data_IF_429856186105
#
_entry.id   IF_429856186105
#
_cell.length_a   1.000
_cell.length_b   1.000
_cell.length_c   1.000
_cell.angle_alpha   90.00
_cell.angle_beta   90.00
_cell.angle_gamma   90.00
#
_symmetry.space_group_name_H-M   'P 1'
#
loop_
_entity.id
_entity.type
_entity.pdbx_description
1 polymer ?
#
# COMPACT_ATOMS: atom_id res chain seq x y z
N UNK A 1 -41.76 29.56 29.60
CA UNK A 1 -42.76 28.82 29.75
C UNK A 1 -44.09 29.08 28.67
N UNK A 2 -43.65 28.33 27.84
CA UNK A 2 -45.36 28.50 26.71
C UNK A 2 -44.68 27.15 25.28
N UNK A 3 -45.06 26.70 25.40
CA UNK A 3 -44.82 25.12 23.98
C UNK A 3 -46.38 25.12 23.63
N UNK A 4 -46.46 25.75 22.46
CA UNK A 4 -47.65 24.92 21.25
C UNK A 4 -46.83 24.53 20.32
N UNK A 5 -47.54 23.34 19.61
CA UNK A 5 -47.69 22.01 18.95
C UNK A 5 -48.91 22.19 18.03
N UNK A 6 -48.02 22.06 16.80
CA UNK A 6 -49.26 21.35 15.64
C UNK A 6 -48.43 20.89 14.55
N UNK A 7 -48.31 20.06 14.21
CA UNK A 7 -49.21 18.94 13.64
C UNK A 7 -49.74 19.55 12.17
N UNK A 8 -49.44 18.81 10.98
CA UNK A 8 -49.08 17.74 10.42
C UNK A 8 -48.84 17.98 8.74
N UNK A 9 -47.63 17.30 8.54
CA UNK A 9 -48.13 16.37 7.48
C UNK A 9 -48.65 16.38 5.49
N UNK A 10 -48.56 15.84 4.68
CA UNK A 10 -47.54 15.35 3.78
C UNK A 10 -47.61 15.42 2.42
N UNK A 11 -46.51 15.24 1.82
CA UNK A 11 -45.91 14.42 0.39
C UNK A 11 -45.31 15.45 -0.47
N UNK A 12 -44.12 14.21 -0.97
CA UNK A 12 -43.94 14.00 -2.35
C UNK A 12 -43.33 12.88 -2.58
N UNK A 13 -43.45 11.71 -2.54
CA UNK A 13 -43.01 10.66 -3.40
C UNK A 13 -43.32 10.47 -4.70
N UNK A 14 -43.07 10.02 -5.57
CA UNK A 14 -42.87 9.00 -6.76
C UNK A 14 -42.24 9.90 -7.88
N UNK A 15 -41.69 8.94 -9.07
CA UNK A 15 -41.86 7.43 -8.69
C UNK A 15 -40.57 6.78 -8.81
N UNK A 16 -40.30 5.44 -8.34
CA UNK A 16 -39.50 4.55 -8.98
C UNK A 16 -39.85 4.10 -10.51
N UNK A 17 -39.15 4.20 -11.56
CA UNK A 17 -39.32 3.42 -12.45
C UNK A 17 -37.92 2.96 -13.01
N UNK A 18 -37.92 1.46 -12.86
CA UNK A 18 -36.76 0.47 -13.32
C UNK A 18 -37.32 -0.12 -14.75
N UNK A 19 -37.14 -0.89 -15.97
CA UNK A 19 -35.90 -0.93 -15.98
C UNK A 19 -35.47 -1.28 -17.91
N UNK A 20 -34.09 -1.45 -17.67
CA UNK A 20 -33.45 -2.05 -18.97
C UNK A 20 -32.99 -1.29 -19.96
N UNK A 21 -31.65 -1.01 -19.71
CA UNK A 21 -30.72 -1.42 -21.25
C UNK A 21 -30.66 0.42 -21.85
N UNK A 22 -29.27 0.61 -21.59
CA UNK A 22 -28.30 0.75 -22.88
C UNK A 22 -26.96 0.45 -22.41
N UNK A 23 -25.62 0.51 -22.46
CA UNK A 23 -24.50 0.82 -22.60
C UNK A 23 -23.90 1.58 -23.19
N UNK A 24 -23.09 2.22 -21.70
CA UNK A 24 -22.00 2.76 -22.29
C UNK A 24 -21.00 2.82 -21.35
N UNK A 25 -20.13 2.15 -21.71
CA UNK A 25 -18.54 1.99 -22.60
C UNK A 25 -18.02 2.85 -22.09
N UNK A 26 -17.50 2.94 -20.81
CA UNK A 26 -16.18 3.83 -20.45
C UNK A 26 -15.05 2.35 -20.26
N UNK A 27 -14.53 3.01 -21.53
CA UNK A 27 -13.56 1.60 -22.03
C UNK A 27 -12.45 2.28 -21.67
N UNK A 28 -11.30 1.40 -21.24
CA UNK A 28 -9.74 1.92 -21.38
C UNK A 28 -9.62 2.69 -20.38
N UNK A 29 -8.96 1.69 -19.04
CA UNK A 29 -7.45 1.61 -18.18
C UNK A 29 -6.30 2.62 -18.95
N UNK A 30 -5.70 3.41 -18.31
CA UNK A 30 -4.61 4.25 -18.53
C UNK A 30 -4.43 3.91 -17.41
N UNK A 31 -2.88 3.31 -16.82
CA UNK A 31 -2.22 2.89 -15.68
C UNK A 31 -1.90 1.98 -14.99
N UNK A 32 -1.10 1.05 -15.37
CA UNK A 32 -0.75 -0.23 -14.92
C UNK A 32 0.62 -0.44 -15.20
N UNK A 33 1.71 0.96 -14.65
CA UNK A 33 2.85 0.62 -15.37
C UNK A 33 4.05 1.11 -14.07
N UNK A 34 3.06 1.19 -12.64
CA UNK A 34 4.51 0.94 -11.86
C UNK A 34 4.24 -0.17 -10.70
N UNK A 35 3.62 -1.08 -11.16
CA UNK A 35 3.44 -2.14 -9.81
C UNK A 35 4.72 -3.53 -10.50
N UNK A 36 5.01 -3.37 -11.68
CA UNK A 36 6.29 -3.88 -12.19
C UNK A 36 7.79 -4.42 -11.05
N UNK A 37 7.90 -3.10 -10.75
CA UNK A 37 8.94 -3.10 -9.73
C UNK A 37 9.33 -4.29 -8.59
N UNK A 38 8.08 -5.18 -8.47
CA UNK A 38 8.45 -6.00 -7.29
C UNK A 38 7.89 -7.76 -7.56
N UNK A 39 8.69 -7.91 -8.86
CA UNK A 39 8.83 -9.08 -9.09
C UNK A 39 10.00 -9.97 -8.66
N UNK A 40 10.00 -10.47 -7.68
CA UNK A 40 10.82 -11.62 -7.63
C UNK A 40 12.29 -12.16 -8.31
N UNK A 41 13.35 -11.84 -6.97
CA UNK A 41 14.58 -12.06 -7.48
C UNK A 41 14.99 -12.61 -6.22
N UNK A 42 14.23 -13.30 -5.55
CA UNK A 42 14.09 -14.61 -4.74
C UNK A 42 14.83 -15.78 -5.47
N UNK A 43 15.74 -16.04 -6.34
CA UNK A 43 16.74 -16.96 -6.46
C UNK A 43 18.06 -17.29 -5.41
N UNK A 44 17.39 -17.95 -4.41
CA UNK A 44 18.51 -18.58 -3.61
C UNK A 44 19.01 -19.59 -4.75
N UNK A 45 20.55 -19.06 -4.96
CA UNK A 45 20.93 -20.43 -6.10
C UNK A 45 22.20 -20.83 -4.82
N UNK A 46 21.79 -21.83 -4.49
CA UNK A 46 22.65 -22.74 -4.11
C UNK A 46 23.82 -23.12 -4.38
N UNK A 47 25.38 -22.32 -3.79
CA UNK A 47 26.42 -22.58 -4.67
C UNK A 47 26.95 -24.02 -4.05
N UNK A 48 26.65 -25.19 -4.89
CA UNK A 48 27.41 -26.44 -3.76
C UNK A 48 28.69 -25.39 -3.94
N UNK A 49 29.22 -25.53 -2.84
CA UNK A 49 30.77 -25.36 -2.91
C UNK A 49 31.30 -27.04 -2.28
N UNK A 50 31.98 -27.40 -3.87
CA UNK A 50 32.94 -28.17 -4.43
C UNK A 50 34.38 -27.86 -3.85
N UNK A 51 34.78 -28.12 -3.06
CA UNK A 51 35.87 -28.36 -2.10
C UNK A 51 37.20 -27.73 -3.03
N UNK A 52 38.13 -26.95 -3.07
CA UNK A 52 39.14 -27.09 -3.56
C UNK A 52 40.20 -26.43 -2.59
N UNK A 53 40.50 -27.51 -1.85
CA UNK A 53 42.03 -27.57 -1.35
C UNK A 53 43.07 -27.14 -1.67
N UNK A 54 43.29 -25.54 -1.90
CA UNK A 54 44.51 -25.08 -2.07
C UNK A 54 45.03 -24.01 -1.13
N UNK A 55 46.00 -24.61 0.11
CA UNK A 55 47.51 -24.26 0.91
C UNK A 55 47.51 -23.04 0.82
N UNK A 56 48.12 -22.00 1.68
CA UNK A 56 49.04 -21.17 1.97
C UNK A 56 49.49 -20.28 0.92
N UNK A 57 48.61 -19.11 0.47
CA UNK A 57 49.29 -18.07 -0.29
C UNK A 57 48.77 -16.70 0.15
N UNK A 58 48.99 -15.51 0.47
CA UNK A 58 48.45 -14.19 0.86
C UNK A 58 47.66 -14.04 0.04
N UNK A 59 46.45 -13.09 0.07
CA UNK A 59 45.19 -12.65 -1.18
C UNK A 59 45.84 -10.95 -0.18
N UNK A 60 46.03 -10.11 -1.15
CA UNK A 60 46.12 -8.99 -1.36
C UNK A 60 44.75 -8.74 -1.36
N UNK A 61 44.28 -7.50 -0.41
CA UNK A 61 43.39 -7.28 -1.21
C UNK A 61 43.67 -5.82 -1.89
N UNK A 62 42.91 -6.33 -3.06
CA UNK A 62 42.92 -5.65 -4.30
C UNK A 62 41.83 -4.39 -3.96
N UNK A 63 42.16 -3.28 -3.75
CA UNK A 63 41.21 -2.35 -3.52
C UNK A 63 40.15 -2.38 -4.87
N UNK A 64 39.35 -2.93 -4.70
CA UNK A 64 38.23 -2.68 -5.80
C UNK A 64 37.54 -0.93 -5.67
N UNK A 65 38.18 0.06 -5.95
CA UNK A 65 38.50 1.20 -6.28
C UNK A 65 37.39 1.66 -7.46
N UNK A 66 35.88 1.50 -6.81
CA UNK A 66 35.65 1.86 -8.01
C UNK A 66 35.54 3.41 -8.10
N UNK A 67 35.62 4.05 -9.80
CA UNK A 67 35.99 5.52 -9.85
C UNK A 67 35.34 6.11 -8.96
N UNK A 68 36.26 7.14 -8.25
CA UNK A 68 36.11 7.89 -7.88
C UNK A 68 34.46 8.89 -8.49
N UNK A 69 33.34 8.84 -8.43
CA UNK A 69 32.09 9.21 -8.67
C UNK A 69 32.42 10.93 -8.73
N UNK A 70 32.27 11.92 -10.02
CA UNK A 70 32.28 13.23 -10.06
C UNK A 70 31.24 13.84 -9.24
N UNK A 71 31.86 15.12 -8.24
CA UNK A 71 30.94 15.71 -7.57
C UNK A 71 29.35 16.17 -8.26
N UNK A 72 29.23 16.15 -9.71
CA UNK A 72 28.24 16.52 -10.49
C UNK A 72 27.42 15.13 -10.55
N UNK A 73 28.54 13.83 -10.21
CA UNK A 73 27.40 12.68 -10.40
C UNK A 73 26.76 12.72 -9.30
N UNK A 74 27.03 12.86 -7.82
CA UNK A 74 26.60 13.06 -6.95
C UNK A 74 25.33 14.11 -6.53
N UNK A 75 24.92 15.12 -7.09
CA UNK A 75 24.63 16.19 -7.20
C UNK A 75 23.28 15.65 -8.11
N UNK A 76 23.51 14.78 -9.05
CA UNK A 76 22.48 14.55 -9.86
C UNK A 76 21.92 12.93 -9.23
N UNK A 77 22.81 12.09 -8.39
CA UNK A 77 21.94 11.40 -7.87
C UNK A 77 21.05 11.75 -6.73
N UNK A 78 21.45 12.77 -5.81
CA UNK A 78 20.38 13.38 -5.13
C UNK A 78 19.29 14.10 -5.56
N UNK A 79 19.30 14.49 -6.77
CA UNK A 79 18.32 15.10 -7.54
C UNK A 79 17.17 14.04 -7.96
N UNK A 80 18.02 12.72 -8.20
CA UNK A 80 17.48 11.86 -8.69
C UNK A 80 16.51 11.00 -7.91
N UNK A 81 17.07 10.81 -6.26
CA UNK A 81 16.51 10.18 -5.41
C UNK A 81 15.72 11.12 -4.87
N UNK A 82 15.71 12.45 -4.93
CA UNK A 82 14.57 13.67 -4.23
C UNK A 82 13.61 13.35 -5.12
N UNK A 83 13.56 13.06 -6.75
CA UNK A 83 12.17 13.32 -7.51
C UNK A 83 11.82 11.74 -7.20
N UNK A 84 12.20 10.79 -7.12
CA UNK A 84 11.90 9.30 -6.68
C UNK A 84 11.24 9.62 -5.69
N UNK A 85 11.35 10.06 -4.41
CA UNK A 85 11.24 10.15 -3.13
C UNK A 85 9.47 11.17 -3.19
N UNK A 86 9.53 11.77 -3.79
CA UNK A 86 8.83 12.61 -3.68
C UNK A 86 7.31 12.24 -4.46
N UNK A 87 7.71 11.40 -5.66
CA UNK A 87 6.75 10.59 -6.34
C UNK A 87 6.41 9.23 -5.64
N UNK A 88 6.99 8.23 -4.51
CA UNK A 88 6.94 7.20 -3.98
C UNK A 88 6.23 7.59 -2.99
N UNK A 89 6.20 9.35 -2.57
CA UNK A 89 5.17 9.87 -1.10
C UNK A 89 3.80 9.94 -1.40
N UNK A 90 3.89 10.39 -2.64
CA UNK A 90 2.92 10.97 -3.50
C UNK A 90 1.32 9.47 -3.66
N UNK A 91 2.59 8.31 -4.52
CA UNK A 91 1.98 6.89 -4.62
C UNK A 91 1.38 6.69 -3.38
N UNK A 92 2.10 6.54 -2.45
CA UNK A 92 2.03 5.90 -0.47
C UNK A 92 0.50 6.82 -0.35
N UNK A 93 0.39 8.25 -0.42
CA UNK A 93 -0.70 9.14 0.22
C UNK A 93 -1.65 8.41 -1.24
N UNK A 94 -1.86 8.12 -2.39
CA UNK A 94 -2.82 8.01 -2.90
C UNK A 94 -3.63 6.51 -2.37
N UNK A 95 -2.68 5.39 -2.13
CA UNK A 95 -2.72 4.18 -1.61
C UNK A 95 -3.56 4.95 -0.11
N UNK A 96 -2.96 5.75 0.92
CA UNK A 96 -3.90 6.32 2.09
C UNK A 96 -5.25 6.46 1.95
N UNK A 97 -5.60 7.16 0.79
CA UNK A 97 -6.84 7.84 0.43
C UNK A 97 -7.62 6.64 0.10
N UNK A 98 -7.21 5.62 -0.90
CA UNK A 98 -7.75 4.24 -1.19
C UNK A 98 -7.91 3.45 -0.34
N UNK A 99 -7.55 3.48 1.07
CA UNK A 99 -8.02 3.04 2.67
C UNK A 99 -9.01 3.54 3.20
N UNK A 100 -8.73 5.08 3.01
CA UNK A 100 -9.93 5.80 3.31
C UNK A 100 -11.41 5.44 2.62
N UNK A 101 -11.24 5.50 1.56
CA UNK A 101 -12.30 5.29 0.86
C UNK A 101 -13.35 3.88 1.04
N UNK A 102 -11.97 3.04 1.26
CA UNK A 102 -12.22 1.33 1.44
C UNK A 102 -12.86 1.06 2.91
N UNK A 103 -12.53 1.74 3.98
CA UNK A 103 -13.10 1.67 5.16
C UNK A 103 -14.54 2.43 4.98
N UNK A 104 -14.69 3.33 4.64
CA UNK A 104 -16.32 3.85 4.34
C UNK A 104 -17.15 2.88 3.25
N UNK A 105 -16.70 2.35 2.22
CA UNK A 105 -17.27 0.90 1.44
C UNK A 105 -17.72 -0.05 2.89
N UNK A 106 -16.30 -0.48 3.37
CA UNK A 106 -16.76 -1.86 4.76
C UNK A 106 -17.90 -1.13 5.23
N UNK A 107 -17.65 -0.48 6.27
CA UNK A 107 -18.86 0.11 7.25
C UNK A 107 -20.42 0.60 6.80
N UNK A 108 -20.16 0.81 5.56
CA UNK A 108 -21.82 1.21 4.70
C UNK A 108 -21.74 0.20 4.03
N UNK A 109 -20.97 -1.33 3.95
CA UNK A 109 -21.46 -2.52 3.00
C UNK A 109 -21.58 -1.86 1.41
N UNK A 110 -21.22 -1.19 1.01
CA UNK A 110 -21.19 -0.45 -0.78
C UNK A 110 -20.75 -1.15 -1.61
N UNK A 111 -19.19 -2.36 -1.52
CA UNK A 111 -18.60 -3.17 -1.85
C UNK A 111 -19.87 -4.03 -2.30
N UNK A 112 -20.61 -4.78 -1.59
CA UNK A 112 -21.57 -5.46 -1.70
C UNK A 112 -22.79 -5.29 -2.99
N UNK A 113 -22.85 -6.62 -3.92
CA UNK A 113 -23.69 -6.23 -5.27
C UNK A 113 -23.80 -7.53 -5.80
N UNK A 114 -24.44 -7.67 -6.74
CA UNK A 114 -24.76 -9.26 -7.83
C UNK A 114 -23.03 -9.51 -8.32
N UNK A 115 -22.75 -10.75 -7.89
CA UNK A 115 -21.71 -11.10 -8.35
C UNK A 115 -20.34 -10.97 -8.23
N UNK A 116 -20.58 -9.97 -6.47
CA UNK A 116 -19.41 -9.76 -5.75
C UNK A 116 -19.07 -10.81 -4.91
N UNK A 117 -18.22 -11.28 -4.20
CA UNK A 117 -18.02 -12.00 -3.41
C UNK A 117 -17.39 -12.23 -2.05
N UNK A 118 -16.51 -10.65 -2.13
CA UNK A 118 -15.67 -10.32 -1.22
C UNK A 118 -15.49 -8.75 -1.10
N UNK A 119 -15.51 -8.56 0.02
CA UNK A 119 -13.99 -6.55 -0.72
C UNK A 119 -13.44 -6.89 -0.70
N UNK A 120 -12.30 -7.99 -1.20
CA UNK A 120 -11.09 -7.58 -1.54
C UNK A 120 -11.39 -8.18 -3.44
N UNK A 121 -12.84 -8.67 -3.79
CA UNK A 121 -12.77 -9.45 -5.03
C UNK A 121 -13.55 -8.04 -5.84
N UNK A 122 -14.18 -6.91 -5.19
CA UNK A 122 -14.40 -5.89 -5.43
C UNK A 122 -13.76 -4.90 -5.41
N UNK A 123 -13.10 -4.50 -4.62
CA UNK A 123 -11.81 -3.52 -4.46
C UNK A 123 -10.73 -4.02 -6.16
N UNK A 124 -10.28 -5.16 -5.53
CA UNK A 124 -9.44 -5.56 -6.91
C UNK A 124 -10.14 -5.59 -8.28
N UNK A 125 -11.51 -5.51 -8.44
CA UNK A 125 -12.12 -5.48 -9.68
C UNK A 125 -12.37 -4.10 -10.23
N UNK A 126 -12.33 -3.16 -8.97
CA UNK A 126 -12.43 -1.71 -9.48
C UNK A 126 -11.00 -1.16 -9.70
N UNK A 127 -9.58 -1.29 -9.21
CA UNK A 127 -8.58 -0.90 -9.00
C UNK A 127 -7.19 -1.16 -9.59
N UNK A 128 -7.95 -2.85 -10.34
CA UNK A 128 -7.07 -3.58 -11.31
C UNK A 128 -5.54 -4.01 -10.17
N UNK A 129 -5.66 -3.81 -9.36
CA UNK A 129 -4.37 -3.90 -8.16
C UNK A 129 -4.12 -5.20 -8.46
N UNK A 130 -2.81 -5.36 -8.00
CA UNK A 130 -2.38 -7.08 -7.60
C UNK A 130 -2.96 -7.66 -6.28
N UNK A 131 -3.30 -8.96 -6.59
CA UNK A 131 -3.93 -9.47 -5.07
C UNK A 131 -3.66 -9.08 -4.17
N UNK A 132 -1.69 -9.00 -3.74
CA UNK A 132 -1.18 -8.49 -2.65
C UNK A 132 -1.80 -7.01 -1.98
N UNK A 133 -1.30 -6.00 -2.40
CA UNK A 133 -1.67 -4.81 -2.62
C UNK A 133 -2.94 -4.30 -2.15
N UNK A 134 -4.37 -5.50 -3.12
CA UNK A 134 -5.98 -5.77 -2.63
C UNK A 134 -6.08 -5.57 -1.10
N UNK A 135 -5.61 -6.76 -0.74
CA UNK A 135 -5.24 -7.57 0.83
C UNK A 135 -4.55 -6.46 1.73
N UNK A 136 -3.79 -5.73 1.33
CA UNK A 136 -3.30 -4.84 2.03
C UNK A 136 -3.98 -3.66 2.23
N UNK A 137 -4.72 -3.08 1.38
CA UNK A 137 -5.49 -2.37 1.54
C UNK A 137 -6.85 -2.39 2.30
N UNK A 138 -7.70 -3.62 1.91
CA UNK A 138 -8.88 -4.39 2.75
C UNK A 138 -8.35 -4.40 3.96
N UNK A 139 -6.78 -4.96 4.32
CA UNK A 139 -6.62 -5.39 5.66
C UNK A 139 -6.42 -4.10 6.95
N UNK A 140 -5.99 -2.77 6.14
CA UNK A 140 -5.75 -1.43 6.68
C UNK A 140 -6.82 -0.99 6.60
N UNK A 141 -7.67 -0.92 5.91
CA UNK A 141 -9.19 -0.35 5.63
C UNK A 141 -10.05 -0.73 6.93
N UNK A 142 -10.64 -2.44 7.32
CA UNK A 142 -10.39 -3.44 8.20
C UNK A 142 -9.85 -2.65 9.88
N UNK A 143 -8.81 -2.40 9.85
CA UNK A 143 -8.27 -2.01 11.13
C UNK A 143 -7.85 -0.54 11.28
N UNK A 144 -8.59 0.60 10.71
CA UNK A 144 -8.41 1.49 10.33
C UNK A 144 -8.21 2.39 11.79
N UNK A 145 -9.51 2.08 12.58
CA UNK A 145 -9.70 2.26 13.92
C UNK A 145 -8.72 1.90 14.77
N UNK A 146 -8.06 0.87 14.68
CA UNK A 146 -7.09 0.22 15.71
C UNK A 146 -5.42 0.68 15.74
N UNK A 147 -5.55 0.89 13.94
CA UNK A 147 -3.99 1.59 13.86
C UNK A 147 -4.18 3.01 13.08
N UNK A 148 -4.26 4.10 13.91
CA UNK A 148 -4.64 5.64 13.38
C UNK A 148 -3.33 5.95 13.31
N UNK A 149 -1.89 5.85 13.86
CA UNK A 149 -0.97 5.93 13.72
C UNK A 149 0.25 5.38 11.76
N UNK A 150 -0.69 4.07 11.58
CA UNK A 150 -0.01 3.69 10.62
C UNK A 150 -0.82 3.97 9.13
N UNK A 151 -2.13 4.41 9.52
CA UNK A 151 -3.29 5.07 8.67
C UNK A 151 -2.84 6.39 8.39
N UNK A 152 -2.33 7.26 9.47
CA UNK A 152 -1.66 8.65 9.11
C UNK A 152 -1.07 8.60 7.89
N UNK A 153 0.23 7.98 8.98
CA UNK A 153 1.92 7.53 7.99
C UNK A 153 1.13 7.35 6.72
N UNK A 154 0.59 6.22 5.93
CA UNK A 154 0.54 6.15 4.73
C UNK A 154 -0.30 7.11 3.94
N UNK A 155 -1.50 8.32 4.55
CA UNK A 155 -2.04 8.78 3.85
C UNK A 155 -1.11 10.30 3.80
N UNK A 156 -0.09 10.39 4.87
CA UNK A 156 0.82 11.04 4.52
C UNK A 156 2.12 10.91 3.29
N UNK A 157 1.94 9.64 3.08
CA UNK A 157 2.87 9.08 2.07
C UNK A 157 4.34 9.12 2.82
N UNK A 158 4.42 8.98 4.34
CA UNK A 158 5.83 8.32 5.19
C UNK A 158 5.94 7.58 4.74
N UNK A 159 5.03 6.01 4.95
CA UNK A 159 5.16 5.06 5.01
C UNK A 159 4.59 4.58 3.73
N UNK A 160 5.53 3.10 3.31
CA UNK A 160 4.52 2.10 1.88
C UNK A 160 3.40 1.58 2.04
N UNK A 161 2.53 1.49 1.26
CA UNK A 161 1.60 0.35 1.72
C UNK A 161 1.97 -0.89 1.63
N UNK A 162 3.08 -1.66 1.55
CA UNK A 162 3.77 -2.55 1.75
C UNK A 162 4.14 -2.75 3.07
N UNK A 163 4.98 -1.51 3.79
CA UNK A 163 5.07 -1.54 4.70
C UNK A 163 3.56 -1.46 6.12
N UNK A 164 2.62 -0.78 5.99
CA UNK A 164 1.99 -0.76 6.24
C UNK A 164 0.83 -1.83 6.47
N UNK A 165 0.86 -2.52 5.54
CA UNK A 165 -0.12 -4.00 5.27
C UNK A 165 1.20 -4.82 5.81
N UNK A 166 2.40 -4.63 6.54
CA UNK A 166 3.13 -5.72 7.47
C UNK A 166 2.08 -5.46 8.70
N UNK A 167 2.53 -4.41 9.37
CA UNK A 167 1.87 -3.86 10.76
C UNK A 167 0.39 -4.42 10.36
N UNK A 168 -0.55 -3.87 9.41
CA UNK A 168 -1.74 -4.09 9.91
C UNK A 168 -2.06 -5.67 9.88
N UNK A 169 -1.14 -6.99 9.13
CA UNK A 169 -0.71 -8.20 9.27
C UNK A 169 -0.55 -8.49 10.72
N UNK A 170 0.91 -8.03 11.51
CA UNK A 170 1.39 -8.52 12.44
C UNK A 170 1.43 -7.69 13.24
N UNK A 171 0.87 -6.69 13.63
CA UNK A 171 1.35 -5.77 14.76
C UNK A 171 -0.55 -5.64 15.13
N UNK A 172 -0.24 -6.27 16.63
CA UNK A 172 -1.39 -5.38 17.81
C UNK A 172 -1.87 -4.36 17.78
N UNK A 173 -2.63 -3.85 17.90
CA UNK A 173 -3.26 -2.43 18.26
C UNK A 173 -2.78 -1.73 19.68
N UNK A 174 -1.97 -2.73 20.57
CA UNK A 174 -1.33 -1.83 21.87
C UNK A 174 0.28 -1.70 21.72
N UNK A 175 0.52 -1.98 20.19
CA UNK A 175 2.14 -2.11 19.82
C UNK A 175 2.40 -0.91 18.76
N UNK A 176 1.31 -0.91 17.97
CA UNK A 176 1.47 0.28 17.08
C UNK A 176 2.72 1.15 17.25
N UNK A 177 2.17 2.17 18.61
CA UNK A 177 3.27 3.43 18.40
C UNK A 177 4.77 2.98 18.34
N UNK A 178 4.94 1.92 19.09
CA UNK A 178 6.34 1.41 19.54
C UNK A 178 6.71 0.89 17.71
N UNK A 179 6.19 0.21 16.81
CA UNK A 179 6.67 0.23 15.84
C UNK A 179 6.40 1.45 14.61
N UNK A 180 5.69 2.30 15.05
CA UNK A 180 5.53 3.60 13.67
C UNK A 180 6.98 4.29 14.44
N UNK A 181 7.95 4.26 15.33
CA UNK A 181 9.04 4.78 15.55
C UNK A 181 9.76 4.25 14.75
N UNK A 182 9.64 3.18 14.34
CA UNK A 182 11.13 2.45 13.29
C UNK A 182 10.01 2.25 12.20
N UNK A 183 9.52 2.07 11.95
CA UNK A 183 8.62 1.59 10.32
C UNK A 183 8.69 2.78 9.17
N UNK A 184 9.30 3.69 9.51
CA UNK A 184 9.42 5.22 8.55
C UNK A 184 10.93 4.89 7.88
N UNK A 185 12.06 4.44 8.88
CA UNK A 185 12.96 4.48 8.36
C UNK A 185 13.57 2.87 8.15
N UNK A 186 12.78 1.95 8.19
CA UNK A 186 13.05 0.48 7.80
C UNK A 186 12.00 -0.43 6.73
N UNK A 187 13.51 -0.77 5.79
CA UNK A 187 12.82 -1.22 4.54
C UNK A 187 11.67 -2.68 4.78
N UNK A 188 10.80 -3.21 4.00
CA UNK A 188 9.85 -3.90 4.34
C UNK A 188 10.37 -5.23 4.37
N UNK A 189 11.45 -5.88 3.97
CA UNK A 189 13.02 -6.72 4.23
C UNK A 189 13.21 -6.92 5.98
N UNK A 190 13.19 -5.66 6.41
CA UNK A 190 13.73 -5.28 8.15
C UNK A 190 12.43 -5.63 8.84
N UNK A 191 11.23 -4.92 8.27
CA UNK A 191 9.96 -5.28 9.25
C UNK A 191 9.57 -6.62 9.20
N UNK A 192 9.67 -7.46 8.31
CA UNK A 192 9.39 -8.46 8.26
C UNK A 192 10.27 -9.55 9.05
N UNK A 193 11.71 -8.98 9.10
CA UNK A 193 12.33 -9.60 9.99
C UNK A 193 12.34 -9.44 11.77
N UNK A 194 11.95 -8.50 11.93
CA UNK A 194 11.35 -7.90 12.89
C UNK A 194 10.40 -7.79 13.97
N UNK A 195 8.80 -7.76 12.98
CA UNK A 195 7.63 -8.30 13.37
C UNK A 195 7.27 -9.05 13.76
N UNK A 196 6.77 -9.72 14.50
CA UNK A 196 6.04 -11.44 14.86
C UNK A 196 5.22 -11.84 13.84
#
# INVERSE_FOLDING_TARGET
MTVMIGQAAPANVTPVSDPTGSSASVTLTMVCLLDSLDLGLHGSRKVHGRGCKCSRGMVMIEHVFAPPVSKGSFEALDALEGELAELCGMANAIHGRMVELMAVALDRNLWSGWGIHSPEHWFGWKTSMAPASVRGVVGLARRHHELPLTTAALSEGSISLAQAALIARHVPASYEASVMEFAPHATVSQLQRTLP
#
